data_IF_258337666939
#
_entry.id   IF_258337666939
#
_cell.length_a   1.000
_cell.length_b   1.000
_cell.length_c   1.000
_cell.angle_alpha   90.00
_cell.angle_beta   90.00
_cell.angle_gamma   90.00
#
_symmetry.space_group_name_H-M   'P 1'
#
loop_
_entity.id
_entity.type
_entity.pdbx_description
1 polymer ?
#
# COMPACT_ATOMS: atom_id res chain seq x y z
N UNK A 1 -19.36 -15.90 34.90
CA UNK A 1 -18.93 -15.95 33.73
C UNK A 1 -19.17 -14.64 33.33
N UNK A 2 -18.68 -13.67 32.70
CA UNK A 2 -18.87 -12.52 32.14
C UNK A 2 -19.56 -12.65 30.61
N UNK A 3 -20.94 -12.38 30.50
CA UNK A 3 -21.53 -12.88 28.97
C UNK A 3 -20.26 -11.82 28.10
N UNK A 4 -19.86 -12.40 26.98
CA UNK A 4 -19.14 -11.30 25.75
C UNK A 4 -19.72 -10.48 25.05
N UNK A 5 -19.97 -9.05 25.42
CA UNK A 5 -21.03 -7.94 25.18
C UNK A 5 -20.48 -7.69 23.45
N UNK A 6 -21.45 -8.53 22.49
CA UNK A 6 -21.45 -8.61 21.06
C UNK A 6 -21.38 -7.32 20.32
N UNK A 7 -19.77 -6.76 20.26
CA UNK A 7 -20.18 -5.29 19.95
C UNK A 7 -20.52 -5.47 18.73
N UNK A 8 -22.01 -3.98 18.58
CA UNK A 8 -22.80 -3.54 18.16
C UNK A 8 -22.02 -3.08 16.63
N UNK A 9 -22.24 -3.45 16.05
CA UNK A 9 -21.41 -3.13 14.24
C UNK A 9 -21.45 -1.31 14.45
N UNK A 10 -20.31 -1.05 14.32
CA UNK A 10 -19.95 0.77 14.02
C UNK A 10 -20.82 1.04 12.83
N UNK A 11 -21.51 2.11 12.70
CA UNK A 11 -22.24 2.31 11.23
C UNK A 11 -21.19 2.93 10.32
N UNK A 12 -20.28 3.32 10.66
CA UNK A 12 -18.85 3.83 9.78
C UNK A 12 -17.80 3.12 9.87
N UNK A 13 -17.28 3.02 8.72
CA UNK A 13 -15.34 1.98 8.88
C UNK A 13 -14.61 2.77 9.85
N UNK A 14 -13.61 2.13 10.27
CA UNK A 14 -12.63 2.57 10.67
C UNK A 14 -12.31 3.94 10.94
N UNK A 15 -12.12 4.76 11.16
CA UNK A 15 -11.94 6.96 11.12
C UNK A 15 -10.08 6.38 10.51
N UNK A 16 -10.01 7.01 9.71
CA UNK A 16 -8.42 7.56 9.68
C UNK A 16 -7.77 8.47 10.52
N UNK A 17 -7.10 8.68 11.64
CA UNK A 17 -6.96 10.23 12.52
C UNK A 17 -6.15 11.11 11.60
N UNK A 18 -6.35 11.27 10.29
CA UNK A 18 -5.83 11.94 9.68
C UNK A 18 -6.55 12.72 8.13
N UNK A 19 -6.09 13.96 8.01
CA UNK A 19 -7.40 14.90 7.13
C UNK A 19 -6.29 15.52 6.71
N UNK A 20 -6.58 15.40 5.08
CA UNK A 20 -5.48 16.35 3.94
C UNK A 20 -6.33 17.52 3.73
N UNK A 21 -7.12 18.06 4.28
CA UNK A 21 -8.10 19.29 4.15
C UNK A 21 -7.39 20.11 4.81
N UNK A 22 -6.85 19.99 6.08
CA UNK A 22 -5.91 21.29 6.86
C UNK A 22 -4.39 21.04 6.23
N UNK A 23 -4.37 20.14 5.85
CA UNK A 23 -2.62 20.37 5.25
C UNK A 23 -2.64 20.53 3.97
N UNK A 24 -3.86 21.01 2.82
CA UNK A 24 -3.74 21.54 1.60
C UNK A 24 -2.80 22.80 0.88
N UNK A 25 -2.32 23.83 2.25
CA UNK A 25 -1.45 24.85 1.60
C UNK A 25 0.17 24.24 1.66
N UNK A 26 0.04 23.34 2.81
CA UNK A 26 1.50 22.51 2.93
C UNK A 26 2.06 21.75 1.85
N UNK A 27 0.41 20.78 1.50
CA UNK A 27 1.04 20.10 -0.01
C UNK A 27 1.36 20.78 -1.23
N UNK A 28 0.36 21.60 -1.02
CA UNK A 28 0.77 22.81 -2.62
C UNK A 28 1.89 23.47 -2.44
N UNK A 29 2.87 23.89 -1.24
CA UNK A 29 4.01 24.68 -1.10
C UNK A 29 4.74 23.51 -1.82
N UNK A 30 4.74 22.56 -1.21
CA UNK A 30 5.52 21.34 -1.11
C UNK A 30 5.94 20.76 -3.02
N UNK A 31 4.51 20.53 -3.28
CA UNK A 31 4.46 20.16 -4.80
C UNK A 31 4.84 21.26 -5.62
N UNK A 32 4.75 23.18 -5.47
CA UNK A 32 4.98 23.53 -6.07
C UNK A 32 6.36 23.90 -6.21
N UNK A 33 7.59 23.76 -4.94
CA UNK A 33 8.76 23.36 -5.01
C UNK A 33 9.56 22.15 -5.76
N UNK A 34 8.38 21.37 -4.83
CA UNK A 34 9.42 20.07 -6.26
C UNK A 34 9.10 20.35 -7.72
N UNK A 35 7.82 20.32 -8.34
CA UNK A 35 7.62 20.82 -9.97
C UNK A 35 8.94 22.00 -10.23
N UNK A 36 9.31 23.40 -9.25
CA UNK A 36 9.72 24.09 -9.50
C UNK A 36 11.40 23.13 -9.84
N UNK A 37 11.86 22.30 -8.72
CA UNK A 37 13.47 21.75 -8.39
C UNK A 37 13.75 20.53 -9.47
N UNK A 38 12.48 19.99 -10.07
CA UNK A 38 12.72 18.85 -11.04
C UNK A 38 12.06 18.70 -12.24
N UNK A 39 11.63 19.59 -12.66
CA UNK A 39 11.12 20.41 -13.99
C UNK A 39 10.96 21.30 -14.43
N UNK A 40 11.00 22.29 -14.23
CA UNK A 40 11.37 23.85 -14.16
C UNK A 40 12.69 24.41 -14.45
N UNK A 41 13.42 23.99 -13.00
CA UNK A 41 14.71 24.30 -13.27
C UNK A 41 15.70 23.72 -14.43
N UNK A 42 15.64 22.45 -14.41
CA UNK A 42 16.47 21.58 -15.48
C UNK A 42 16.59 22.02 -16.75
N UNK A 43 15.20 21.97 -17.17
CA UNK A 43 14.91 22.51 -18.28
C UNK A 43 15.11 24.29 -18.56
N UNK A 44 14.97 25.05 -17.63
CA UNK A 44 15.44 26.41 -17.88
C UNK A 44 16.78 26.50 -17.81
N UNK A 45 17.54 25.79 -17.23
CA UNK A 45 18.75 25.99 -17.31
C UNK A 45 19.46 25.19 -18.33
N UNK A 46 19.00 24.28 -19.00
CA UNK A 46 19.42 23.65 -20.25
C UNK A 46 19.32 24.62 -21.13
N UNK A 47 17.93 24.88 -21.26
CA UNK A 47 17.71 26.52 -22.33
C UNK A 47 18.32 27.31 -22.39
N UNK A 48 18.52 27.93 -21.43
CA UNK A 48 19.41 29.04 -21.21
C UNK A 48 20.88 29.15 -21.46
N UNK A 49 21.63 27.84 -21.04
CA UNK A 49 22.86 27.71 -20.81
C UNK A 49 23.14 27.09 -22.55
N UNK A 50 22.33 26.38 -22.99
CA UNK A 50 22.76 25.83 -24.56
C UNK A 50 22.53 26.85 -25.47
N UNK A 51 22.12 28.00 -25.16
CA UNK A 51 21.53 28.78 -26.46
C UNK A 51 22.36 30.11 -25.84
N UNK A 52 22.48 30.36 -24.91
CA UNK A 52 22.46 32.10 -24.50
C UNK A 52 24.09 32.20 -23.86
N UNK A 53 24.85 30.68 -23.67
CA UNK A 53 26.81 30.79 -23.17
C UNK A 53 27.36 29.76 -24.09
N UNK A 54 28.64 30.08 -24.25
CA UNK A 54 29.57 28.65 -25.25
C UNK A 54 29.71 27.93 -24.75
N UNK A 55 28.94 27.61 -23.64
CA UNK A 55 29.81 26.20 -22.51
C UNK A 55 29.78 25.07 -23.39
N UNK A 56 30.58 23.94 -22.73
CA UNK A 56 31.07 23.44 -23.53
C UNK A 56 29.86 22.06 -23.36
N UNK A 57 29.00 21.54 -24.01
CA UNK A 57 27.61 20.37 -23.69
C UNK A 57 27.73 19.42 -21.95
N UNK A 58 28.84 19.31 -22.18
CA UNK A 58 29.08 18.32 -21.17
C UNK A 58 28.73 19.63 -19.56
N UNK A 59 29.37 20.61 -19.62
CA UNK A 59 29.27 21.53 -18.75
C UNK A 59 28.02 21.71 -18.49
N UNK A 60 27.35 21.87 -19.65
CA UNK A 60 25.97 22.51 -19.48
C UNK A 60 25.38 21.47 -18.96
N UNK A 61 24.90 20.09 -19.37
CA UNK A 61 24.21 19.31 -18.69
C UNK A 61 25.07 18.57 -17.28
N UNK A 62 26.24 18.70 -17.04
CA UNK A 62 27.18 18.49 -15.40
C UNK A 62 26.29 20.02 -14.55
N UNK A 63 26.11 21.22 -15.14
CA UNK A 63 25.13 22.19 -14.46
C UNK A 63 24.22 21.92 -13.66
N UNK A 64 23.40 21.41 -15.03
CA UNK A 64 21.80 21.18 -15.18
C UNK A 64 21.45 19.95 -13.83
N UNK A 65 23.27 18.79 -14.06
CA UNK A 65 22.90 17.59 -13.14
C UNK A 65 23.26 18.25 -11.59
N UNK A 66 23.70 18.74 -11.23
CA UNK A 66 24.30 18.88 -10.22
C UNK A 66 23.55 20.58 -9.25
N UNK A 67 22.62 21.01 -10.30
CA UNK A 67 21.50 21.73 -9.95
C UNK A 67 20.17 21.02 -9.42
N UNK A 68 19.91 19.70 -9.85
CA UNK A 68 18.63 19.07 -9.89
C UNK A 68 18.76 18.29 -8.02
N UNK A 69 16.96 18.42 -8.04
CA UNK A 69 17.08 17.71 -7.15
C UNK A 69 17.23 17.78 -5.63
N UNK A 70 17.22 18.90 -5.20
CA UNK A 70 17.54 19.98 -3.75
C UNK A 70 17.06 19.51 -3.10
N UNK A 71 15.46 19.37 -3.39
CA UNK A 71 13.74 18.66 -2.83
C UNK A 71 13.85 17.31 -2.32
N UNK A 72 14.86 16.62 -3.07
CA UNK A 72 14.47 15.17 -3.34
C UNK A 72 15.53 14.74 -2.18
N UNK A 73 16.64 15.19 -2.32
CA UNK A 73 18.21 15.01 -1.34
C UNK A 73 17.51 15.84 0.57
N UNK A 74 17.21 16.70 0.39
CA UNK A 74 16.27 17.18 1.33
C UNK A 74 15.09 16.14 1.81
N UNK A 75 14.70 15.90 1.80
CA UNK A 75 13.09 14.94 1.85
C UNK A 75 14.13 13.52 2.13
N UNK A 76 14.92 12.77 1.25
CA UNK A 76 15.69 11.90 1.63
C UNK A 76 16.08 11.78 2.87
N UNK A 77 16.96 12.95 3.31
CA UNK A 77 17.81 13.06 4.97
C UNK A 77 16.46 13.31 5.68
N UNK A 78 15.77 14.41 5.62
CA UNK A 78 14.43 13.96 6.62
C UNK A 78 13.77 13.12 7.26
N UNK A 79 13.24 12.28 5.97
CA UNK A 79 13.00 10.78 6.29
C UNK A 79 13.87 10.11 6.67
N UNK A 80 15.14 10.11 6.46
CA UNK A 80 16.18 9.55 7.26
C UNK A 80 16.45 9.29 9.01
N UNK A 81 16.16 10.90 9.23
CA UNK A 81 16.22 11.45 10.30
C UNK A 81 14.96 10.77 11.10
N UNK A 82 13.75 11.19 10.56
CA UNK A 82 12.48 10.62 11.00
C UNK A 82 12.42 9.51 11.95
N UNK A 83 13.36 8.24 10.78
CA UNK A 83 13.18 6.61 10.73
C UNK A 83 14.08 6.43 12.26
N UNK A 84 15.55 6.97 11.75
CA UNK A 84 16.36 6.85 12.77
C UNK A 84 16.93 7.31 14.08
N UNK A 85 15.22 8.17 14.38
CA UNK A 85 15.72 8.99 15.99
C UNK A 85 15.21 8.27 16.58
N UNK A 86 15.47 7.87 17.73
CA UNK A 86 15.22 6.89 18.73
C UNK A 86 13.80 6.92 19.67
N UNK A 87 13.27 7.95 19.85
CA UNK A 87 12.20 8.24 19.78
C UNK A 87 11.19 8.61 18.64
N UNK A 88 11.36 8.15 17.47
CA UNK A 88 10.69 7.83 15.94
C UNK A 88 9.31 7.29 16.45
N UNK A 89 8.39 8.43 16.38
CA UNK A 89 6.69 8.40 15.88
C UNK A 89 6.51 8.12 14.67
N UNK A 90 7.45 7.80 13.42
CA UNK A 90 6.94 7.46 12.52
C UNK A 90 7.50 5.75 12.16
N UNK A 91 8.13 5.63 12.60
CA UNK A 91 8.84 3.58 12.26
C UNK A 91 7.41 3.39 12.08
N UNK A 92 7.87 2.05 10.99
CA UNK A 92 6.91 0.40 11.02
C UNK A 92 6.86 0.25 12.32
N UNK A 93 5.31 -0.26 12.70
CA UNK A 93 4.89 -0.80 13.74
C UNK A 93 5.95 -2.11 13.81
N UNK A 94 6.42 -2.69 15.36
CA UNK A 94 7.12 -3.31 15.48
C UNK A 94 8.25 -3.81 14.75
N UNK A 95 9.20 -2.57 14.69
CA UNK A 95 10.41 -2.52 13.91
C UNK A 95 11.50 -1.93 14.77
N UNK A 96 12.83 -2.65 14.91
CA UNK A 96 13.67 -1.69 15.18
C UNK A 96 14.12 -0.19 14.36
N UNK A 97 15.09 -0.04 15.78
CA UNK A 97 15.74 1.87 15.35
C UNK A 97 16.59 1.74 13.80
N UNK A 98 16.96 0.75 13.53
CA UNK A 98 17.66 0.28 11.96
C UNK A 98 16.79 0.18 10.83
N UNK A 99 15.58 0.02 11.20
CA UNK A 99 14.94 -0.63 9.84
C UNK A 99 14.31 0.09 9.34
N UNK A 100 14.24 1.08 8.01
CA UNK A 100 14.24 1.85 7.10
C UNK A 100 12.48 1.33 6.67
N UNK A 101 12.09 1.83 6.10
CA UNK A 101 10.59 1.59 5.32
C UNK A 101 10.37 1.46 4.55
N UNK A 102 9.06 0.61 3.81
CA UNK A 102 9.84 0.26 2.11
C UNK A 102 10.03 1.20 1.60
N UNK A 103 8.78 2.45 1.40
CA UNK A 103 9.00 3.34 0.35
C UNK A 103 10.79 3.93 0.57
N UNK A 104 11.24 4.15 1.68
CA UNK A 104 12.66 4.64 2.25
C UNK A 104 13.95 3.94 1.43
N UNK A 105 13.36 2.48 1.26
CA UNK A 105 14.27 1.33 0.66
C UNK A 105 14.31 1.54 -0.93
N UNK A 106 12.72 1.96 -1.44
CA UNK A 106 12.60 1.72 -3.04
C UNK A 106 13.33 3.28 -3.58
N UNK A 107 12.83 4.22 -2.60
CA UNK A 107 13.47 5.56 -2.63
C UNK A 107 15.06 5.79 -2.93
N UNK A 108 15.46 5.36 -2.36
CA UNK A 108 17.11 5.04 -2.22
C UNK A 108 17.78 4.52 -3.12
N UNK A 109 16.91 2.95 -3.84
CA UNK A 109 17.59 2.42 -5.44
C UNK A 109 17.03 3.25 -6.62
N UNK A 110 16.23 3.73 -5.80
CA UNK A 110 15.37 5.30 -7.48
C UNK A 110 16.28 6.12 -7.40
N UNK A 111 16.89 6.56 -6.47
CA UNK A 111 18.02 7.97 -6.43
C UNK A 111 19.49 7.13 -6.94
N UNK A 112 19.78 5.97 -6.42
CA UNK A 112 20.88 5.47 -6.94
C UNK A 112 21.25 5.23 -8.72
N UNK A 113 20.19 4.75 -8.97
CA UNK A 113 19.54 4.36 -10.44
C UNK A 113 19.51 5.81 -11.22
N UNK A 114 19.02 6.72 -10.66
CA UNK A 114 19.29 8.38 -11.55
C UNK A 114 20.05 8.77 -10.91
N UNK A 115 21.32 8.73 -10.00
CA UNK A 115 22.39 8.82 -9.94
C UNK A 115 24.03 8.18 -11.02
N UNK A 116 23.51 6.84 -11.09
CA UNK A 116 24.01 6.89 -12.38
C UNK A 116 23.78 6.97 -13.51
N UNK A 117 22.53 7.02 -14.18
CA UNK A 117 21.83 7.32 -15.38
C UNK A 117 22.11 8.95 -15.96
N UNK A 118 22.00 9.93 -14.52
CA UNK A 118 22.65 10.92 -14.87
C UNK A 118 24.22 11.00 -14.87
N UNK A 119 25.02 10.93 -13.79
CA UNK A 119 26.24 10.80 -14.28
C UNK A 119 27.03 9.90 -15.76
N UNK A 120 26.44 8.79 -15.81
CA UNK A 120 26.75 8.03 -17.43
C UNK A 120 26.51 9.01 -18.63
N UNK A 121 25.30 9.73 -18.32
CA UNK A 121 24.66 10.44 -19.58
C UNK A 121 25.45 11.54 -20.03
N UNK A 122 26.16 12.47 -18.32
CA UNK A 122 26.72 13.99 -18.65
C UNK A 122 27.70 13.45 -18.25
N UNK A 123 28.62 12.48 -18.43
CA UNK A 123 30.27 12.79 -17.85
C UNK A 123 31.07 12.89 -19.40
N UNK A 124 30.56 12.15 -20.64
CA UNK A 124 30.91 11.87 -21.88
C UNK A 124 31.47 13.67 -22.70
N UNK A 125 32.05 14.00 -22.86
CA UNK A 125 32.46 15.05 -24.26
C UNK A 125 31.12 15.49 -24.86
N UNK A 126 30.84 14.17 -25.45
CA UNK A 126 29.33 14.80 -26.17
C UNK A 126 28.03 14.23 -25.38
N UNK A 127 27.60 14.63 -24.66
CA UNK A 127 26.74 13.98 -23.42
C UNK A 127 25.46 13.07 -24.42
N UNK A 128 25.34 11.87 -23.45
CA UNK A 128 23.75 11.31 -24.11
C UNK A 128 22.37 11.48 -23.48
N UNK A 129 22.07 12.81 -24.13
CA UNK A 129 21.24 13.73 -24.30
C UNK A 129 19.89 12.50 -24.11
N UNK A 130 19.76 12.01 -24.51
CA UNK A 130 19.28 10.72 -24.51
C UNK A 130 18.46 9.76 -23.31
N UNK A 131 19.48 9.60 -22.56
CA UNK A 131 19.86 9.04 -21.42
C UNK A 131 19.25 9.67 -20.26
N UNK A 132 19.98 11.10 -20.13
CA UNK A 132 19.51 11.92 -19.37
C UNK A 132 17.91 12.64 -19.47
N UNK A 133 17.11 12.26 -20.68
CA UNK A 133 16.13 12.24 -20.86
C UNK A 133 14.87 11.22 -20.73
N UNK A 134 15.72 10.36 -20.04
CA UNK A 134 15.28 8.97 -19.48
C UNK A 134 14.69 8.84 -18.03
N UNK A 135 15.47 9.49 -17.34
CA UNK A 135 15.63 9.73 -16.01
C UNK A 135 13.99 9.78 -15.25
N UNK A 136 13.04 10.76 -15.94
CA UNK A 136 11.64 10.27 -15.42
C UNK A 136 10.97 9.28 -15.77
N UNK A 137 11.04 8.70 -17.22
CA UNK A 137 10.28 7.41 -17.08
C UNK A 137 11.09 6.33 -16.65
N UNK A 138 12.43 6.02 -16.29
CA UNK A 138 13.04 5.92 -15.42
C UNK A 138 12.21 4.92 -13.92
N UNK A 139 11.99 6.32 -13.55
CA UNK A 139 11.13 6.38 -12.12
C UNK A 139 10.01 5.89 -12.33
N UNK A 140 9.48 6.01 -13.75
CA UNK A 140 7.83 5.45 -14.06
C UNK A 140 8.27 4.13 -14.02
N UNK A 141 9.33 3.65 -14.96
CA UNK A 141 9.56 2.19 -15.06
C UNK A 141 9.35 1.32 -13.55
N UNK A 142 10.61 2.04 -12.71
CA UNK A 142 10.60 0.86 -11.65
C UNK A 142 9.76 1.17 -10.48
N UNK A 143 8.70 2.19 -9.92
CA UNK A 143 7.57 2.06 -9.36
C UNK A 143 6.85 1.48 -10.18
N UNK A 144 6.37 1.62 -11.55
CA UNK A 144 5.48 0.65 -12.30
C UNK A 144 5.65 -0.83 -12.13
N UNK A 145 6.79 -1.29 -12.76
CA UNK A 145 7.01 -2.41 -11.99
C UNK A 145 7.18 -3.00 -11.18
N UNK A 146 8.04 -2.65 -9.86
CA UNK A 146 7.93 -2.70 -8.89
C UNK A 146 6.77 -3.12 -7.99
N UNK A 147 5.59 -2.11 -8.14
CA UNK A 147 4.15 -2.03 -7.51
C UNK A 147 3.70 -3.43 -8.35
N UNK A 148 3.19 -2.80 -9.20
CA UNK A 148 2.98 -4.32 -10.17
C UNK A 148 2.94 -5.33 -9.80
N UNK A 149 4.74 -5.82 -9.86
CA UNK A 149 5.18 -7.12 -9.39
C UNK A 149 4.09 -7.69 -8.11
N UNK A 150 4.48 -6.66 -7.16
CA UNK A 150 4.18 -7.06 -5.77
C UNK A 150 2.66 -8.00 -5.40
N UNK A 151 1.92 -6.68 -6.42
CA UNK A 151 0.02 -7.31 -6.64
C UNK A 151 0.06 -8.35 -7.28
N UNK A 152 1.16 -8.41 -7.93
CA UNK A 152 0.86 -9.87 -8.85
C UNK A 152 1.19 -11.23 -8.10
N UNK A 153 2.43 -11.05 -7.60
CA UNK A 153 2.87 -11.97 -6.46
C UNK A 153 1.73 -12.27 -5.32
N UNK A 154 0.86 -11.07 -4.62
CA UNK A 154 0.19 -11.36 -4.09
C UNK A 154 -1.22 -11.61 -4.12
N UNK A 155 -1.43 -11.62 -5.39
CA UNK A 155 -2.76 -12.30 -6.53
C UNK A 155 -2.14 -13.92 -6.82
N UNK A 156 -1.01 -14.13 -6.58
CA UNK A 156 -0.31 -15.90 -7.22
C UNK A 156 -0.32 -16.43 -5.66
N UNK A 157 -0.86 -15.66 -4.13
CA UNK A 157 -0.61 -15.78 -3.13
C UNK A 157 0.59 -16.11 -2.35
N UNK A 158 1.77 -15.73 -2.78
CA UNK A 158 2.91 -15.81 -2.17
C UNK A 158 2.92 -14.63 -1.01
N UNK A 159 3.22 -15.06 0.18
CA UNK A 159 3.59 -14.46 1.49
C UNK A 159 4.96 -13.94 1.34
N UNK A 160 5.14 -12.84 1.93
CA UNK A 160 5.86 -11.66 2.08
C UNK A 160 7.33 -11.75 2.21
N UNK A 161 8.55 -11.89 1.42
CA UNK A 161 9.57 -13.09 1.75
C UNK A 161 10.53 -12.22 2.65
N UNK A 162 10.52 -10.88 3.04
CA UNK A 162 10.96 -9.77 3.89
C UNK A 162 9.68 -8.52 3.82
N UNK A 163 10.34 -7.99 5.43
CA UNK A 163 9.45 -7.14 5.83
C UNK A 163 9.20 -5.80 5.16
N UNK A 164 7.91 -6.00 4.83
CA UNK A 164 7.02 -4.63 4.02
C UNK A 164 6.57 -3.57 4.66
N UNK A 165 7.40 -2.84 5.01
CA UNK A 165 6.70 -2.04 6.45
C UNK A 165 6.57 -2.20 7.41
N UNK A 166 5.02 -1.57 7.54
CA UNK A 166 3.95 -2.66 8.91
C UNK A 166 4.13 -4.03 8.81
N UNK A 167 4.43 -4.46 7.80
CA UNK A 167 4.02 -6.21 7.22
C UNK A 167 5.22 -6.64 7.64
N UNK A 168 5.24 -8.01 8.27
CA UNK A 168 5.80 -8.73 8.87
C UNK A 168 6.49 -9.93 8.09
N UNK A 169 7.35 -10.20 7.59
CA UNK A 169 8.33 -11.57 6.90
C UNK A 169 7.37 -12.63 6.94
N UNK A 170 6.27 -13.65 6.33
CA UNK A 170 5.61 -15.02 5.99
C UNK A 170 4.49 -14.12 6.17
N UNK A 171 3.84 -13.10 6.65
CA UNK A 171 2.46 -12.92 6.44
C UNK A 171 1.58 -12.67 4.61
N UNK A 172 0.54 -12.45 4.76
CA UNK A 172 0.03 -11.91 3.18
C UNK A 172 0.96 -10.66 2.39
N UNK A 173 1.42 -10.71 1.65
CA UNK A 173 2.10 -9.36 0.96
C UNK A 173 1.01 -8.30 0.76
N UNK A 174 0.86 -7.04 1.60
CA UNK A 174 0.40 -6.64 1.15
C UNK A 174 0.46 -5.68 -0.32
N UNK A 175 -0.96 -4.89 -0.69
CA UNK A 175 -1.09 -4.34 -1.78
C UNK A 175 0.07 -2.80 -1.99
N UNK A 176 0.72 -2.95 -3.00
CA UNK A 176 1.90 -1.98 -3.04
C UNK A 176 1.74 -0.83 -2.96
N UNK A 177 0.71 0.07 -2.83
CA UNK A 177 -0.49 1.09 -2.50
C UNK A 177 -0.20 1.47 -1.64
N UNK A 178 -0.50 -0.03 -0.23
CA UNK A 178 -0.95 0.21 0.85
C UNK A 178 0.30 0.55 1.86
N UNK A 179 1.26 0.38 1.36
CA UNK A 179 3.07 0.24 1.67
C UNK A 179 3.48 1.83 1.62
N UNK A 180 3.00 2.27 0.62
CA UNK A 180 3.29 3.81 -0.08
C UNK A 180 2.49 4.63 0.93
N UNK A 181 1.31 4.49 0.70
CA UNK A 181 0.02 5.37 1.42
C UNK A 181 1.04 5.13 3.37
N UNK A 182 1.07 4.04 3.59
CA UNK A 182 1.58 4.13 5.01
C UNK A 182 2.27 4.75 5.23
N UNK A 183 3.82 4.46 4.33
CA UNK A 183 4.86 5.13 4.81
C UNK A 183 4.75 6.65 4.48
N UNK A 184 4.18 7.22 3.59
CA UNK A 184 4.17 8.72 3.01
C UNK A 184 3.54 8.91 4.11
N UNK A 185 2.50 8.93 4.09
CA UNK A 185 1.53 9.62 5.36
C UNK A 185 1.66 9.24 6.94
N UNK A 186 2.76 8.60 7.62
CA UNK A 186 3.46 7.79 8.68
C UNK A 186 4.75 9.21 9.11
N UNK A 187 5.42 8.98 7.55
CA UNK A 187 6.58 10.26 7.97
C UNK A 187 6.41 11.72 7.48
N UNK A 188 6.37 11.78 6.19
CA UNK A 188 6.06 12.98 5.08
C UNK A 188 4.71 14.07 5.97
N UNK A 189 3.86 13.18 5.79
CA UNK A 189 2.63 13.57 6.18
C UNK A 189 2.26 14.18 7.63
N UNK A 190 3.55 13.48 8.85
CA UNK A 190 3.28 13.25 10.13
C UNK A 190 2.15 12.61 10.94
N UNK A 191 1.46 11.55 10.24
CA UNK A 191 0.76 11.26 10.78
C UNK A 191 1.27 10.00 11.94
N UNK A 192 2.49 9.44 11.92
CA UNK A 192 3.06 8.37 12.23
C UNK A 192 2.60 6.76 12.83
N UNK A 193 3.00 6.89 13.93
CA UNK A 193 2.32 5.16 14.25
C UNK A 193 0.92 5.13 14.48
N UNK A 194 0.21 6.28 14.86
CA UNK A 194 -1.30 6.12 14.69
C UNK A 194 -2.00 6.30 13.63
N UNK A 195 -1.77 6.63 12.62
CA UNK A 195 -1.61 6.77 11.02
C UNK A 195 -1.52 5.37 10.55
N UNK A 196 -0.36 4.51 10.90
CA UNK A 196 -0.16 2.94 10.67
C UNK A 196 -0.84 2.30 10.91
N UNK A 197 -1.54 2.66 12.57
CA UNK A 197 -2.60 1.77 13.64
C UNK A 197 -3.99 1.49 12.77
N UNK A 198 -4.37 2.77 12.45
CA UNK A 198 -5.46 3.01 12.02
C UNK A 198 -6.06 2.84 10.68
N UNK A 199 -4.67 3.14 9.78
CA UNK A 199 -4.74 2.20 8.01
C UNK A 199 -4.59 1.02 8.27
N UNK A 200 -3.94 0.41 9.16
CA UNK A 200 -3.92 -1.06 9.26
C UNK A 200 -5.48 -1.72 9.54
N UNK A 201 -6.29 -0.89 10.75
CA UNK A 201 -7.32 -1.36 11.20
C UNK A 201 -8.21 -1.20 10.43
N UNK A 202 -8.36 0.04 9.51
CA UNK A 202 -9.31 -0.10 8.45
C UNK A 202 -8.90 -1.00 7.05
N UNK A 203 -7.94 -1.23 6.84
CA UNK A 203 -7.54 -2.47 5.48
C UNK A 203 -7.75 -3.69 6.10
N UNK A 204 -7.68 -4.16 7.79
CA UNK A 204 -8.21 -5.44 7.95
C UNK A 204 -9.62 -6.16 7.87
N UNK A 205 -10.20 -4.16 8.39
CA UNK A 205 -11.85 -4.79 8.40
C UNK A 205 -12.34 -4.24 7.23
N UNK A 206 -12.27 -3.90 6.27
CA UNK A 206 -12.73 -3.25 4.89
C UNK A 206 -12.43 -3.98 3.80
N UNK A 207 -12.79 -4.93 3.43
CA UNK A 207 -12.32 -5.67 1.83
C UNK A 207 -12.22 -5.07 0.39
N UNK A 208 -13.69 -3.98 1.08
CA UNK A 208 -13.81 -2.84 -0.32
C UNK A 208 -12.16 -2.21 -0.49
N UNK A 209 -12.01 -1.67 0.63
CA UNK A 209 -10.86 -0.56 1.07
C UNK A 209 -9.47 -1.53 0.36
N UNK A 210 -10.15 -2.52 0.40
CA UNK A 210 -8.38 -3.51 0.08
C UNK A 210 -8.63 -3.29 -1.18
N UNK A 211 -9.94 -3.79 -2.03
CA UNK A 211 -10.41 -3.90 -3.62
C UNK A 211 -9.73 -2.48 -3.96
N UNK A 212 -10.19 -1.42 -3.69
CA UNK A 212 -10.05 -0.41 -3.91
C UNK A 212 -8.53 0.02 -4.38
N UNK A 213 -7.95 -0.47 -3.41
CA UNK A 213 -6.14 0.32 -3.29
C UNK A 213 -5.49 -1.07 -4.57
N UNK A 214 -6.09 -1.97 -4.43
CA UNK A 214 -5.25 -2.59 -5.78
C UNK A 214 -5.51 -2.27 -6.86
N UNK A 215 -7.31 -1.94 -7.13
CA UNK A 215 -7.44 -1.43 -8.37
C UNK A 215 -6.67 -0.28 -8.76
N UNK A 216 -6.66 1.13 -7.84
CA UNK A 216 -5.53 2.05 -7.54
C UNK A 216 -4.51 2.04 -8.13
N UNK A 217 -3.82 0.76 -7.69
CA UNK A 217 -2.10 0.22 -7.88
C UNK A 217 -2.48 -0.05 -9.13
N UNK A 218 -2.76 -0.90 -9.73
CA UNK A 218 -2.61 -1.63 -10.95
C UNK A 218 -3.03 -0.55 -12.26
N UNK A 219 -3.88 0.50 -12.08
CA UNK A 219 -4.46 1.82 -12.89
C UNK A 219 -3.03 2.69 -12.96
N UNK A 220 -2.37 3.15 -11.46
CA UNK A 220 -1.03 4.22 -11.64
C UNK A 220 -0.38 2.78 -12.24
N UNK A 221 0.55 1.99 -11.41
CA UNK A 221 1.43 0.87 -11.40
C UNK A 221 1.45 0.68 -13.49
N UNK A 222 0.51 -0.03 -13.43
CA UNK A 222 -0.07 -0.46 -15.00
C UNK A 222 0.27 0.90 -16.34
N UNK A 223 -0.49 1.79 -15.68
CA UNK A 223 -0.87 3.56 -16.54
C UNK A 223 1.22 3.44 -16.74
N UNK A 224 2.09 3.68 -15.86
CA UNK A 224 3.01 4.33 -15.66
C UNK A 224 4.05 3.36 -16.32
N UNK A 225 3.83 2.19 -16.30
CA UNK A 225 4.80 1.23 -17.04
C UNK A 225 4.31 1.44 -18.48
N UNK A 226 2.98 1.56 -19.28
CA UNK A 226 2.59 1.93 -20.80
C UNK A 226 2.95 3.23 -21.03
N UNK A 227 2.75 4.48 -20.22
CA UNK A 227 3.68 5.37 -20.55
C UNK A 227 4.94 6.05 -20.74
N UNK A 228 5.46 5.37 -19.39
CA UNK A 228 6.78 4.98 -19.84
C UNK A 228 7.49 4.74 -20.80
N UNK A 229 6.80 3.10 -21.18
CA UNK A 229 7.41 2.53 -22.98
C UNK A 229 6.74 3.52 -24.11
N UNK A 230 5.69 4.74 -24.20
CA UNK A 230 5.25 5.17 -25.39
C UNK A 230 6.41 6.58 -25.09
N UNK A 231 6.61 7.30 -23.75
CA UNK A 231 7.66 8.20 -23.45
C UNK A 231 9.15 8.01 -23.89
N UNK A 232 9.35 6.78 -23.84
CA UNK A 232 11.12 5.93 -24.38
C UNK A 232 10.57 6.44 -25.90
N UNK A 233 9.47 5.28 -26.22
CA UNK A 233 9.92 5.74 -28.21
C UNK A 233 10.03 7.02 -28.63
N UNK A 234 8.79 7.91 -27.48
CA UNK A 234 8.93 9.61 -28.68
C UNK A 234 10.52 9.77 -28.11
N UNK A 235 11.35 9.61 -26.80
CA UNK A 235 12.50 10.24 -26.77
C UNK A 235 13.51 9.44 -27.74
N UNK A 236 13.46 8.45 -28.16
CA UNK A 236 14.42 7.91 -28.76
C UNK A 236 14.09 7.76 -30.73
N UNK A 237 12.84 8.83 -30.98
CA UNK A 237 12.11 9.35 -32.18
C UNK A 237 12.48 10.75 -32.42
N UNK A 238 12.31 11.61 -31.64
CA UNK A 238 12.50 13.04 -32.09
C UNK A 238 13.93 13.00 -32.06
N UNK A 239 13.95 14.71 -32.21
CA UNK A 239 15.65 15.32 -32.31
C UNK A 239 15.81 15.63 -30.56
N UNK A 240 17.36 15.56 -30.37
CA UNK A 240 17.89 15.73 -28.95
C UNK A 240 17.43 16.61 -27.89
N UNK A 241 17.32 18.10 -28.04
CA UNK A 241 16.43 19.16 -27.83
C UNK A 241 14.67 19.11 -27.07
N UNK A 242 14.72 18.19 -28.45
CA UNK A 242 13.32 18.16 -28.09
C UNK A 242 12.52 16.30 -27.07
N UNK A 243 13.89 15.69 -27.27
CA UNK A 243 13.51 14.50 -26.38
C UNK A 243 13.68 14.84 -25.19
N UNK A 244 14.62 15.76 -24.91
CA UNK A 244 15.14 16.02 -23.59
C UNK A 244 13.85 17.11 -22.84
N UNK A 245 13.25 17.50 -23.75
CA UNK A 245 11.96 18.57 -23.29
C UNK A 245 10.83 17.64 -23.11
N UNK A 246 10.57 16.50 -24.01
CA UNK A 246 9.45 15.93 -23.51
C UNK A 246 9.79 14.80 -22.53
N UNK A 247 10.85 14.34 -22.62
CA UNK A 247 11.27 13.56 -21.28
C UNK A 247 11.08 14.27 -19.58
N UNK A 248 11.46 15.31 -19.85
CA UNK A 248 10.98 16.28 -18.85
C UNK A 248 9.71 16.50 -18.71
N UNK A 249 9.13 16.63 -19.14
CA UNK A 249 7.73 17.32 -18.79
C UNK A 249 6.42 16.01 -19.42
N UNK A 250 6.44 15.33 -20.43
CA UNK A 250 5.91 14.27 -20.54
C UNK A 250 5.28 13.30 -18.93
N UNK A 251 6.22 12.93 -18.36
CA UNK A 251 5.71 12.45 -17.06
C UNK A 251 5.03 13.42 -16.24
N UNK A 252 5.42 14.35 -15.85
CA UNK A 252 4.35 15.26 -15.35
C UNK A 252 3.10 15.94 -15.80
N UNK A 253 2.49 15.48 -17.12
CA UNK A 253 1.36 15.79 -17.68
C UNK A 253 0.74 14.51 -17.59
N UNK A 254 1.47 13.36 -17.47
CA UNK A 254 0.60 12.12 -17.54
C UNK A 254 0.30 12.15 -15.59
N UNK A 255 1.35 12.31 -14.82
CA UNK A 255 1.10 12.09 -13.22
C UNK A 255 -0.36 13.10 -12.89
N UNK A 256 -0.44 14.41 -13.20
CA UNK A 256 -1.55 15.13 -13.29
C UNK A 256 -2.57 14.56 -13.94
N UNK A 257 -2.94 14.51 -14.90
CA UNK A 257 -4.07 13.83 -15.74
C UNK A 257 -4.51 12.83 -14.74
N UNK A 258 -3.30 11.41 -14.25
CA UNK A 258 -3.82 10.52 -13.66
C UNK A 258 -4.62 10.72 -12.42
N UNK A 259 -3.65 12.13 -11.78
CA UNK A 259 -4.31 12.88 -10.53
C UNK A 259 -5.95 13.42 -10.35
N UNK A 260 -6.15 14.08 -11.30
CA UNK A 260 -7.17 14.67 -11.62
C UNK A 260 -8.55 13.59 -12.15
N UNK A 261 -7.88 11.65 -11.85
CA UNK A 261 -8.75 10.58 -12.72
C UNK A 261 -9.04 10.72 -11.57
N UNK A 262 -8.11 10.18 -10.85
CA UNK A 262 -8.23 9.19 -9.56
C UNK A 262 -8.88 9.51 -8.05
N UNK A 263 -8.68 11.62 -7.68
CA UNK A 263 -9.39 11.70 -7.02
C UNK A 263 -11.18 11.72 -6.90
N UNK A 264 -11.59 12.05 -7.86
CA UNK A 264 -12.92 12.09 -8.01
C UNK A 264 -13.42 10.58 -8.13
N UNK A 265 -12.74 9.11 -8.34
CA UNK A 265 -12.82 7.95 -8.57
C UNK A 265 -12.53 7.49 -6.61
N UNK A 266 -11.75 8.27 -6.01
CA UNK A 266 -10.87 7.40 -4.87
C UNK A 266 -12.63 8.08 -4.50
N UNK A 267 -12.81 9.54 -3.85
CA UNK A 267 -13.71 10.17 -3.55
C UNK A 267 -15.26 9.05 -3.79
N UNK A 268 -15.51 8.47 -4.67
CA UNK A 268 -16.77 7.93 -5.38
C UNK A 268 -16.53 6.67 -4.37
N UNK A 269 -15.79 5.97 -4.18
CA UNK A 269 -15.56 4.50 -3.60
C UNK A 269 -15.27 4.43 -2.42
N UNK A 270 -14.67 5.81 -1.52
CA UNK A 270 -15.01 5.72 -0.35
C UNK A 270 -16.48 6.49 0.46
N UNK A 271 -17.23 6.76 -0.37
CA UNK A 271 -18.35 7.10 -0.30
C UNK A 271 -19.18 5.20 -0.24
N UNK A 272 -19.06 4.67 -1.50
CA UNK A 272 -19.51 3.64 -1.78
C UNK A 272 -19.19 2.47 -0.60
N UNK A 273 -17.97 2.65 -0.03
CA UNK A 273 -17.60 1.48 1.49
C UNK A 273 -18.55 2.36 2.15
N UNK A 274 -18.73 3.80 2.85
CA UNK A 274 -19.27 4.13 4.26
C UNK A 274 -21.11 3.92 3.58
N UNK A 275 -21.63 4.23 2.30
CA UNK A 275 -22.49 3.18 2.48
C UNK A 275 -22.68 1.18 2.40
N UNK A 276 -21.74 0.99 2.11
CA UNK A 276 -21.72 -0.32 2.06
C UNK A 276 -22.10 -0.92 3.68
N UNK A 277 -20.97 -0.26 4.21
CA UNK A 277 -20.91 -0.35 5.86
C UNK A 277 -22.30 -0.01 6.61
N UNK A 278 -22.98 0.92 5.95
CA UNK A 278 -24.10 1.46 6.70
C UNK A 278 -25.55 0.58 6.32
N UNK A 279 -25.22 -0.35 5.08
CA UNK A 279 -26.12 -1.23 4.72
C UNK A 279 -25.78 -2.88 5.73
N UNK A 280 -25.39 -2.98 5.84
CA UNK A 280 -24.23 -4.06 6.90
C UNK A 280 -23.81 -4.90 5.37
N UNK A 281 -24.08 -4.61 4.09
CA UNK A 281 -23.86 -5.55 2.64
C UNK A 281 -22.39 -5.63 2.24
N UNK A 282 -22.13 -6.88 2.85
CA UNK A 282 -20.96 -7.81 2.23
C UNK A 282 -19.55 -7.01 2.17
N UNK A 283 -19.25 -7.06 3.58
CA UNK A 283 -17.95 -7.56 4.20
C UNK A 283 -17.52 -8.70 4.21
N UNK A 284 -17.34 -9.32 2.87
CA UNK A 284 -17.45 -10.56 3.50
C UNK A 284 -15.89 -11.14 3.27
N UNK A 285 -16.06 -12.63 3.93
CA UNK A 285 -13.93 -12.80 4.66
C UNK A 285 -14.02 -13.10 5.99
N UNK A 286 -13.13 -13.10 6.32
CA UNK A 286 -13.09 -13.69 8.10
C UNK A 286 -12.41 -11.75 8.71
N UNK A 287 -12.83 -11.42 9.15
CA UNK A 287 -12.80 -10.11 9.91
C UNK A 287 -11.48 -10.52 10.56
N UNK A 288 -10.73 -8.95 10.29
CA UNK A 288 -9.20 -9.10 10.92
C UNK A 288 -8.26 -9.88 9.55
N UNK A 289 -8.41 -10.53 8.90
CA UNK A 289 -8.05 -11.34 8.31
C UNK A 289 -7.79 -10.56 6.56
N UNK A 290 -6.33 -10.77 6.05
CA UNK A 290 -6.02 -10.17 4.82
C UNK A 290 -6.36 -11.08 3.62
N UNK A 291 -7.79 -11.53 3.75
CA UNK A 291 -8.02 -12.42 2.69
C UNK A 291 -8.66 -11.89 1.15
N UNK A 292 -7.72 -12.55 0.26
CA UNK A 292 -7.76 -11.96 -1.23
C UNK A 292 -9.42 -12.41 -1.58
N UNK A 293 -9.25 -13.23 -1.12
CA UNK A 293 -10.52 -14.12 -2.12
C UNK A 293 -12.35 -13.96 -1.62
N UNK A 294 -11.95 -12.85 -0.01
CA UNK A 294 -13.09 -11.99 0.62
C UNK A 294 -14.34 -11.75 -0.47
N UNK A 295 -15.11 -11.72 -0.66
CA UNK A 295 -16.54 -11.57 -1.43
C UNK A 295 -16.41 -9.93 -1.03
N UNK A 296 -16.69 -8.94 -1.82
CA UNK A 296 -16.42 -7.57 -1.78
C UNK A 296 -17.49 -7.09 -2.92
N UNK A 297 -18.21 -5.77 -2.30
CA UNK A 297 -18.90 -5.19 -3.23
C UNK A 297 -18.23 -4.77 -4.24
N UNK A 298 -19.20 -4.53 -5.74
CA UNK A 298 -18.45 -3.75 -6.48
C UNK A 298 -18.12 -2.62 -6.62
N UNK A 299 -16.87 -2.36 -6.80
CA UNK A 299 -16.38 -1.23 -6.72
C UNK A 299 -16.49 0.01 -8.14
N UNK A 300 -16.37 0.94 -8.35
CA UNK A 300 -16.30 1.90 -9.49
C UNK A 300 -15.97 0.87 -10.88
N UNK A 301 -14.50 0.65 -10.91
CA UNK A 301 -13.95 0.02 -11.72
C UNK A 301 -14.36 -1.08 -12.22
N UNK A 302 -15.00 -1.80 -11.33
CA UNK A 302 -15.87 -3.58 -11.12
C UNK A 302 -16.76 -3.02 -12.25
N UNK A 303 -17.46 -1.65 -11.97
CA UNK A 303 -18.77 -1.42 -12.30
C UNK A 303 -18.84 -1.21 -14.10
N UNK A 304 -17.38 -0.16 -14.10
CA UNK A 304 -17.16 0.13 -15.45
C UNK A 304 -17.08 -0.82 -16.70
N UNK A 305 -15.56 -2.10 -15.77
CA UNK A 305 -15.66 -2.72 -16.52
C UNK A 305 -16.28 -4.09 -16.95
N UNK A 306 -17.65 -4.08 -16.02
CA UNK A 306 -19.05 -4.76 -16.10
C UNK A 306 -20.07 -4.63 -17.07
N UNK A 307 -19.87 -2.73 -17.73
CA UNK A 307 -20.97 -2.36 -18.45
C UNK A 307 -19.67 -2.16 -20.11
N UNK A 308 -18.49 -1.81 -19.85
CA UNK A 308 -17.63 -2.05 -20.97
C UNK A 308 -17.45 -3.58 -21.91
N UNK A 309 -17.46 -4.43 -21.03
CA UNK A 309 -17.01 -5.91 -21.19
C UNK A 309 -18.33 -6.99 -20.79
N UNK A 310 -19.61 -6.90 -21.02
CA UNK A 310 -20.59 -7.64 -20.42
C UNK A 310 -20.53 -9.14 -19.85
N UNK A 311 -19.15 -9.22 -20.63
CA UNK A 311 -19.15 -11.16 -20.95
C UNK A 311 -17.44 -11.36 -19.85
N UNK A 312 -17.49 -10.01 -18.43
CA UNK A 312 -16.75 -10.64 -16.81
C UNK A 312 -17.97 -10.91 -16.27
N UNK A 313 -19.27 -10.77 -16.45
CA UNK A 313 -20.52 -11.25 -15.41
C UNK A 313 -19.77 -12.37 -14.50
N UNK A 314 -19.04 -12.46 -13.74
CA UNK A 314 -18.86 -13.71 -12.46
C UNK A 314 -20.63 -13.78 -11.55
N UNK A 315 -20.45 -14.63 -12.17
CA UNK A 315 -21.92 -15.80 -10.94
C UNK A 315 -21.60 -15.49 -10.04
N UNK A 316 -21.33 -14.63 -9.38
CA UNK A 316 -21.61 -13.88 -7.62
C UNK A 316 -23.37 -13.76 -7.86
N UNK A 317 -23.85 -15.24 -6.90
CA UNK A 317 -25.20 -15.67 -6.26
C UNK A 317 -25.82 -14.42 -5.70
N UNK A 318 -26.91 -14.63 -4.75
CA UNK A 318 -27.70 -13.70 -4.88
C UNK A 318 -27.17 -13.00 -3.94
N UNK A 319 -27.59 -12.55 -3.11
CA UNK A 319 -27.24 -11.30 -1.71
C UNK A 319 -28.19 -12.78 -0.73
N UNK A 320 -27.38 -13.45 0.23
CA UNK A 320 -28.21 -14.20 1.08
C UNK A 320 -29.36 -13.05 2.19
N UNK A 321 -30.49 -13.38 2.04
CA UNK A 321 -31.39 -12.86 2.96
C UNK A 321 -31.36 -12.56 3.99
N UNK A 322 -31.86 -12.19 5.10
CA UNK A 322 -31.48 -12.45 6.49
C UNK A 322 -32.47 -13.33 6.34
N UNK A 323 -31.86 -14.68 7.76
CA UNK A 323 -32.73 -15.49 8.33
C UNK A 323 -33.54 -15.36 9.00
N UNK A 324 -34.64 -15.72 8.52
CA UNK A 324 -35.61 -15.36 9.98
C UNK A 324 -36.18 -16.07 11.12
N UNK A 325 -36.08 -15.33 12.11
CA UNK A 325 -36.71 -15.51 13.75
C UNK A 325 -36.67 -17.30 13.81
N UNK A 326 -35.59 -17.28 14.88
CA UNK A 326 -35.42 -18.76 15.64
C UNK A 326 -37.00 -18.72 16.50
N UNK A 327 -37.68 -20.02 15.93
CA UNK A 327 -39.09 -20.23 16.75
C UNK A 327 -38.41 -21.32 17.61
N UNK A 328 -38.81 -21.06 18.76
CA UNK A 328 -38.64 -22.15 19.90
C UNK A 328 -39.99 -23.11 19.93
N UNK A 329 -39.24 -24.59 20.25
CA UNK A 329 -40.43 -25.90 20.01
C UNK A 329 -41.19 -25.76 21.44
N UNK A 330 -42.74 -25.84 20.94
CA UNK A 330 -43.65 -26.37 22.05
C UNK A 330 -44.20 -27.70 20.77
N UNK A 331 -43.47 -28.41 21.98
CA UNK A 331 -45.29 -30.36 21.55
C UNK A 331 -46.21 -30.40 21.60
N UNK A 332 -46.95 -31.48 21.84
CA UNK A 332 -46.54 -32.29 20.78
C UNK A 332 -47.89 -32.69 20.56
N UNK A 333 -48.79 -33.28 19.53
CA UNK A 333 -49.94 -34.39 19.23
C UNK A 333 -49.55 -35.01 17.20
N UNK A 334 -49.79 -36.08 17.51
CA UNK A 334 -50.18 -36.88 16.20
C UNK A 334 -49.60 -38.32 15.71
N UNK A 335 -50.44 -39.47 16.20
CA UNK A 335 -50.45 -40.72 16.34
C UNK A 335 -50.46 -41.02 14.39
N UNK A 336 -49.99 -42.45 13.88
CA UNK A 336 -50.31 -42.41 12.99
C UNK A 336 -49.43 -44.37 12.79
N UNK A 337 -49.85 -45.42 12.78
CA UNK A 337 -49.08 -46.59 12.47
C UNK A 337 -48.47 -47.05 11.47
N UNK A 338 -47.52 -48.02 11.17
CA UNK A 338 -46.79 -48.72 10.02
C UNK A 338 -46.10 -49.72 10.56
N UNK A 339 -46.20 -50.56 11.20
CA UNK A 339 -45.48 -51.61 11.17
C UNK A 339 -45.19 -52.83 9.94
N UNK A 340 -44.10 -53.16 9.29
CA UNK A 340 -43.53 -54.70 9.59
C UNK A 340 -42.44 -54.88 8.79
N UNK A 341 -41.84 -55.84 9.81
CA UNK A 341 -40.22 -56.94 9.61
C UNK A 341 -39.45 -56.46 8.60
N UNK A 342 -37.96 -57.02 9.28
CA UNK A 342 -37.65 -57.75 10.17
C UNK A 342 -36.41 -58.41 9.76
N UNK A 343 -35.45 -58.80 11.02
CA UNK A 343 -34.82 -59.55 11.42
C UNK A 343 -33.45 -60.23 10.24
N UNK A 344 -32.47 -59.64 10.87
CA UNK A 344 -31.34 -60.46 11.27
C UNK A 344 -29.79 -60.41 11.89
N UNK A 345 -29.63 -61.09 12.52
CA UNK A 345 -28.22 -61.01 13.50
C UNK A 345 -26.74 -61.17 13.41
N UNK A 346 -26.14 -60.97 14.25
CA UNK A 346 -24.85 -62.06 14.27
C UNK A 346 -23.24 -61.37 13.84
N UNK A 347 -22.62 -60.59 14.71
CA UNK A 347 -21.16 -60.92 15.83
C UNK A 347 -20.32 -61.35 14.90
N UNK A 348 -18.77 -61.67 15.25
CA UNK A 348 -18.20 -60.60 15.85
C UNK A 348 -16.66 -59.77 15.26
N UNK A 349 -15.87 -59.55 16.23
CA UNK A 349 -15.90 -59.91 17.92
C UNK A 349 -14.47 -59.18 17.88
N UNK A 350 -13.89 -58.71 19.31
CA UNK A 350 -13.11 -58.20 19.66
C UNK A 350 -11.62 -59.13 20.43
N UNK A 351 -10.71 -59.11 21.04
CA UNK A 351 -10.10 -57.61 21.29
C UNK A 351 -8.22 -57.93 20.90
N UNK A 352 -7.35 -57.36 21.66
CA UNK A 352 -6.29 -57.18 21.99
C UNK A 352 -5.48 -56.03 22.40
N UNK A 353 -5.05 -55.57 23.75
CA UNK A 353 -4.27 -54.80 24.18
C UNK A 353 -2.79 -54.14 23.78
N UNK A 354 -2.61 -53.02 24.96
CA UNK A 354 -1.57 -52.44 24.63
C UNK A 354 -0.27 -53.12 25.74
N UNK A 355 0.82 -52.04 25.15
CA UNK A 355 1.13 -51.22 26.74
C UNK A 355 1.46 -49.76 26.31
N UNK A 356 1.93 -49.04 27.75
CA UNK A 356 3.01 -48.25 27.55
C UNK A 356 4.15 -48.32 27.19
N UNK A 357 5.02 -47.26 27.19
CA UNK A 357 6.04 -46.80 27.78
C UNK A 357 6.18 -44.85 27.59
N UNK A 358 6.82 -44.14 28.60
CA UNK A 358 7.64 -43.08 28.51
C UNK A 358 8.98 -42.79 29.12
N UNK A 359 9.54 -42.00 28.79
CA UNK A 359 10.04 -41.42 29.86
C UNK A 359 10.08 -39.40 29.76
N UNK A 360 10.56 -38.80 31.12
CA UNK A 360 10.81 -37.24 31.10
C UNK A 360 11.93 -37.11 31.53
N UNK A 361 12.20 -35.47 30.67
CA UNK A 361 13.25 -35.10 30.84
C UNK A 361 12.79 -33.65 30.86
N UNK A 362 12.82 -32.61 31.91
CA UNK A 362 13.34 -32.26 33.17
C UNK A 362 13.32 -30.64 32.86
N UNK A 363 13.42 -29.74 33.64
CA UNK A 363 13.33 -27.93 33.64
C UNK A 363 14.91 -27.70 33.29
N UNK A 364 14.67 -26.17 32.55
CA UNK A 364 15.90 -25.42 32.78
C UNK A 364 15.52 -23.97 33.35
N UNK A 365 15.43 -23.54 34.47
CA UNK A 365 15.05 -22.09 35.31
C UNK A 365 16.12 -20.98 34.78
N UNK A 366 15.06 -19.61 34.68
CA UNK A 366 16.21 -18.79 34.87
C UNK A 366 14.74 -17.74 35.11
N UNK A 367 15.11 -17.57 36.52
CA UNK A 367 14.72 -15.93 37.26
C UNK A 367 13.80 -15.43 36.89
N UNK A 368 12.94 -15.07 38.03
CA UNK A 368 12.02 -13.95 37.58
C UNK A 368 12.39 -12.42 38.41
N UNK A 369 11.70 -11.20 37.61
CA UNK A 369 11.94 -10.51 38.57
C UNK A 369 10.09 -9.29 38.23
N UNK A 370 9.67 -9.62 39.68
CA UNK A 370 8.49 -8.77 40.06
C UNK A 370 8.79 -7.45 39.82
N UNK A 371 7.70 -6.24 38.68
CA UNK A 371 7.72 -5.18 38.99
C UNK A 371 6.50 -4.87 39.58
N UNK A 372 6.23 -3.78 40.07
CA UNK A 372 4.82 -3.78 40.90
C UNK A 372 4.87 -2.08 40.25
N UNK A 373 3.46 -1.78 40.40
CA UNK A 373 3.02 -0.48 39.89
C UNK A 373 3.23 0.93 40.81
N UNK A 374 2.83 1.81 39.84
CA UNK A 374 2.34 3.43 40.05
C UNK A 374 4.23 4.60 40.09
N UNK A 375 4.00 5.19 39.63
CA UNK A 375 4.62 6.72 40.05
C UNK A 375 4.07 7.86 38.91
N UNK A 376 3.51 8.54 39.46
CA UNK A 376 3.63 9.52 38.43
C UNK A 376 4.72 10.52 38.08
N UNK A 377 4.10 11.18 36.55
CA UNK A 377 5.71 11.82 36.79
C UNK A 377 5.20 13.44 37.08
N UNK A 378 5.65 13.99 38.21
CA UNK A 378 5.80 15.47 38.65
C UNK A 378 6.23 16.31 37.44
N UNK A 379 5.74 17.72 37.01
CA UNK A 379 5.33 18.88 36.56
C UNK A 379 6.80 19.70 36.68
N UNK A 380 7.80 19.67 36.12
CA UNK A 380 9.01 20.70 36.32
C UNK A 380 9.36 21.31 35.08
N UNK A 381 9.09 22.75 34.77
CA UNK A 381 9.15 23.82 33.77
C UNK A 381 10.71 24.46 33.13
N UNK A 382 11.21 23.82 32.75
CA UNK A 382 12.16 24.68 32.09
C UNK A 382 11.90 25.78 30.81
N UNK A 383 12.57 26.86 31.04
CA UNK A 383 11.97 28.16 29.82
C UNK A 383 13.56 27.79 29.27
N UNK A 384 14.16 28.02 28.02
CA UNK A 384 14.35 28.94 26.74
C UNK A 384 14.10 28.69 25.57
#
# INVERSE_FOLDING_TARGET
MEEGTVSTPTSEPPPLPYSLRTRKKSIAIFWTIFVVDTLAQPLILYWCLWYLTDLSPNLVFSIVTASLGGVSVFEYFYRLHHLFRKNSRARPLNSRVSWLDFFQINFTIVWLILAVELVVGSVPEEPYVRLIAMVLPTVMFYFGIVYLSLDIFRMMGFKAPFRISSTPKGSVMPTALYALIEDVVAVDGGGGQMYRYALRTRYLSSPYFRRMLFEMNCFWSGGSIVFAAAITAVIFTVQENVAFTLGWTLPFAWAFVWTLITIPWVQSDLRREKKAWQENRGQGGIRWVDDISAPTARTRFASVQANVWPWTRDKQGPPSMPSDAEKTPDGPSGVSNGAHDGFNDASSSAPHDAPHDAPHVTDETYDGATLAPNAEPSTEKLSV
#
